data_IF_810876827017
#
_entry.id   IF_810876827017
#
_cell.length_a   1.000
_cell.length_b   1.000
_cell.length_c   1.000
_cell.angle_alpha   90.00
_cell.angle_beta   90.00
_cell.angle_gamma   90.00
#
_symmetry.space_group_name_H-M   'P 1'
#
loop_
_entity.id
_entity.type
_entity.pdbx_description
1 polymer ?
#
# COMPACT_ATOMS: atom_id res chain seq x y z
N UNK A 1 58.44 -39.00 7.79
CA UNK A 1 57.86 -38.91 5.78
C UNK A 1 55.99 -39.11 6.20
N UNK A 2 55.62 -40.14 6.34
CA UNK A 2 54.53 -40.49 6.96
C UNK A 2 53.54 -39.32 7.82
N UNK A 3 54.11 -38.17 8.34
CA UNK A 3 53.22 -37.65 8.92
C UNK A 3 52.56 -36.16 7.69
N UNK A 4 53.50 -35.93 6.94
CA UNK A 4 54.05 -35.02 6.01
C UNK A 4 52.90 -35.32 4.65
N UNK A 5 52.22 -36.34 4.44
CA UNK A 5 51.78 -37.10 3.47
C UNK A 5 50.43 -36.63 3.56
N UNK A 6 49.90 -37.55 5.06
CA UNK A 6 48.80 -36.71 5.04
C UNK A 6 47.76 -35.66 5.44
N UNK A 7 48.84 -34.88 5.86
CA UNK A 7 48.39 -33.29 5.86
C UNK A 7 47.88 -32.40 4.42
N UNK A 8 48.88 -32.99 3.16
CA UNK A 8 48.75 -32.56 2.06
C UNK A 8 47.22 -33.19 1.12
N UNK A 9 47.38 -34.40 1.54
CA UNK A 9 45.95 -35.15 0.87
C UNK A 9 44.58 -34.37 1.37
N UNK A 10 44.72 -34.31 3.01
CA UNK A 10 44.07 -33.88 3.66
C UNK A 10 42.95 -32.49 2.86
N UNK A 11 44.39 -31.68 2.75
CA UNK A 11 43.98 -30.19 1.88
C UNK A 11 43.54 -30.39 0.59
N UNK A 12 43.72 -31.34 -0.32
CA UNK A 12 42.91 -31.27 -1.69
C UNK A 12 41.50 -31.77 -1.39
N UNK A 13 41.72 -32.87 -0.72
CA UNK A 13 40.06 -33.11 -0.41
C UNK A 13 39.28 -32.41 0.14
N UNK A 14 39.45 -31.74 1.23
CA UNK A 14 38.92 -30.19 1.91
C UNK A 14 38.57 -29.24 0.67
N UNK A 15 39.69 -28.95 -0.37
CA UNK A 15 39.42 -28.19 -1.09
C UNK A 15 38.47 -28.50 -2.63
N UNK A 16 38.17 -30.00 -2.73
CA UNK A 16 37.60 -30.29 -3.71
C UNK A 16 36.33 -30.48 -3.65
N UNK A 17 35.96 -30.88 -2.19
CA UNK A 17 34.56 -30.61 -1.69
C UNK A 17 33.86 -29.52 -1.44
N UNK A 18 34.99 -28.21 -1.65
CA UNK A 18 34.43 -26.42 -1.82
C UNK A 18 33.99 -26.70 -2.86
N UNK A 19 34.33 -27.07 -4.17
CA UNK A 19 34.16 -26.86 -5.47
C UNK A 19 33.06 -27.74 -5.89
N UNK A 20 32.71 -28.69 -5.65
CA UNK A 20 31.35 -29.51 -5.42
C UNK A 20 29.99 -29.18 -4.74
N UNK A 21 30.10 -28.50 -3.67
CA UNK A 21 29.30 -27.81 -2.89
C UNK A 21 28.36 -26.40 -3.30
N UNK A 22 29.06 -25.84 -4.70
CA UNK A 22 28.60 -24.20 -5.05
C UNK A 22 27.90 -24.15 -6.55
N UNK A 23 27.60 -25.78 -6.22
CA UNK A 23 26.24 -25.86 -7.30
C UNK A 23 25.17 -26.20 -6.55
N UNK A 24 24.04 -25.45 -6.74
CA UNK A 24 22.84 -26.03 -6.80
C UNK A 24 22.21 -25.02 -4.91
N UNK A 25 22.16 -23.97 -4.64
CA UNK A 25 21.32 -22.86 -4.26
C UNK A 25 21.52 -21.54 -4.67
N UNK A 26 21.35 -21.05 -6.13
CA UNK A 26 21.00 -20.12 -6.64
C UNK A 26 19.59 -19.91 -6.01
N UNK A 27 19.57 -19.10 -4.95
CA UNK A 27 18.41 -18.50 -4.35
C UNK A 27 18.45 -17.53 -5.85
N UNK A 28 17.85 -17.81 -6.63
CA UNK A 28 16.76 -16.86 -7.55
C UNK A 28 16.33 -16.08 -6.67
N UNK A 29 16.61 -14.89 -6.35
CA UNK A 29 15.82 -13.83 -5.83
C UNK A 29 14.50 -13.92 -6.30
N UNK A 30 13.13 -14.04 -5.49
CA UNK A 30 12.14 -14.33 -5.77
C UNK A 30 11.01 -12.93 -6.97
N UNK A 31 12.12 -11.77 -7.25
CA UNK A 31 12.05 -11.08 -8.49
C UNK A 31 12.31 -11.37 -9.79
N UNK A 32 13.24 -12.40 -9.76
CA UNK A 32 13.83 -12.91 -10.85
C UNK A 32 12.71 -14.49 -11.65
N UNK A 33 12.38 -14.69 -10.74
CA UNK A 33 11.86 -16.09 -11.38
C UNK A 33 10.34 -15.26 -11.77
N UNK A 34 9.63 -14.33 -10.59
CA UNK A 34 8.29 -13.82 -11.18
C UNK A 34 8.49 -13.10 -12.71
N UNK A 35 9.57 -12.71 -13.32
CA UNK A 35 9.71 -12.00 -14.42
C UNK A 35 9.54 -12.74 -15.82
N UNK A 36 10.23 -13.95 -15.27
CA UNK A 36 10.54 -15.41 -16.56
C UNK A 36 9.39 -16.05 -16.47
N UNK A 37 8.32 -16.09 -15.31
CA UNK A 37 6.90 -17.27 -15.38
C UNK A 37 5.73 -16.48 -15.92
N UNK A 38 6.18 -15.18 -15.78
CA UNK A 38 4.41 -14.41 -15.55
C UNK A 38 3.90 -14.49 -17.00
N UNK A 39 2.50 -14.63 -16.88
CA UNK A 39 1.65 -14.41 -17.95
C UNK A 39 1.58 -13.12 -17.60
N UNK A 40 1.27 -12.63 -19.28
CA UNK A 40 0.65 -11.41 -19.63
C UNK A 40 -1.01 -11.55 -18.80
N UNK A 41 -1.35 -10.35 -18.21
CA UNK A 41 -2.61 -10.07 -17.85
C UNK A 41 -3.25 -8.43 -18.23
N UNK A 42 -4.50 -8.89 -19.01
CA UNK A 42 -5.03 -7.74 -19.10
C UNK A 42 -6.54 -7.23 -18.27
N UNK A 43 -5.82 -5.84 -17.70
CA UNK A 43 -6.59 -5.34 -16.60
C UNK A 43 -8.42 -4.98 -17.00
N UNK A 44 -9.43 -5.90 -16.04
CA UNK A 44 -10.43 -6.33 -16.29
C UNK A 44 -11.07 -7.02 -16.71
N UNK A 45 -10.04 -8.26 -17.08
CA UNK A 45 -10.75 -9.50 -17.21
C UNK A 45 -10.83 -10.50 -16.08
N UNK A 46 -11.44 -11.42 -16.12
CA UNK A 46 -11.50 -12.44 -15.10
C UNK A 46 -11.05 -13.32 -14.93
N UNK A 47 -9.99 -13.40 -14.45
CA UNK A 47 -8.95 -15.48 -14.81
C UNK A 47 -9.43 -16.53 -13.99
N UNK A 48 -9.80 -17.55 -14.96
CA UNK A 48 -9.81 -18.58 -13.97
C UNK A 48 -8.59 -19.22 -13.63
N UNK A 49 -8.49 -20.18 -12.69
CA UNK A 49 -7.10 -20.56 -12.39
C UNK A 49 -7.35 -21.95 -11.47
N UNK A 50 -6.61 -22.78 -11.00
CA UNK A 50 -6.58 -24.23 -10.31
C UNK A 50 -5.16 -24.25 -10.45
N UNK A 51 -4.26 -24.25 -9.39
CA UNK A 51 -2.78 -24.79 -9.59
C UNK A 51 -2.44 -25.68 -7.93
N UNK A 52 -1.14 -26.04 -8.10
CA UNK A 52 -0.03 -26.11 -6.78
C UNK A 52 0.74 -25.25 -6.97
N UNK A 53 1.05 -24.35 -5.73
CA UNK A 53 2.41 -23.33 -5.57
C UNK A 53 1.77 -21.93 -6.14
N UNK A 54 2.89 -21.35 -6.68
CA UNK A 54 2.41 -20.20 -7.01
C UNK A 54 2.43 -19.95 -8.65
N UNK A 55 1.39 -19.23 -9.13
CA UNK A 55 1.18 -18.98 -10.75
C UNK A 55 1.70 -17.51 -10.57
N UNK A 56 2.06 -17.03 -11.55
CA UNK A 56 2.57 -15.52 -11.47
C UNK A 56 2.16 -14.55 -13.09
N UNK A 57 1.40 -13.57 -12.94
CA UNK A 57 0.45 -12.47 -13.62
C UNK A 57 1.40 -11.62 -13.97
N UNK A 58 1.59 -10.85 -14.97
CA UNK A 58 2.26 -9.42 -15.21
C UNK A 58 1.58 -8.21 -16.08
N UNK A 59 1.17 -7.07 -15.56
CA UNK A 59 0.63 -6.34 -15.89
C UNK A 59 1.29 -4.69 -16.16
N UNK A 60 1.02 -4.20 -17.30
CA UNK A 60 2.05 -2.51 -16.86
C UNK A 60 0.59 -1.88 -16.89
N UNK A 61 1.05 -0.13 -15.81
CA UNK A 61 0.27 0.54 -15.82
C UNK A 61 1.05 1.59 -16.21
N UNK A 62 0.12 2.48 -17.43
CA UNK A 62 0.43 3.38 -17.76
C UNK A 62 0.94 4.97 -17.50
N UNK A 63 0.21 4.94 -15.96
CA UNK A 63 -0.05 6.17 -15.32
C UNK A 63 -0.03 5.79 -13.54
N UNK A 64 -0.22 7.07 -12.84
CA UNK A 64 -0.11 6.16 -11.47
C UNK A 64 -2.09 5.80 -11.36
N UNK A 65 -2.01 4.61 -11.10
CA UNK A 65 -3.86 3.83 -11.18
C UNK A 65 -4.09 3.30 -9.81
N UNK A 66 -5.09 3.27 -8.95
CA UNK A 66 -5.91 2.57 -8.45
C UNK A 66 -6.57 1.08 -8.73
N UNK A 67 -5.77 -0.16 -8.10
CA UNK A 67 -5.77 -1.25 -8.44
C UNK A 67 -6.75 -2.02 -7.39
N UNK A 68 -7.57 -2.02 -8.19
CA UNK A 68 -8.84 -3.23 -7.43
C UNK A 68 -8.72 -4.88 -7.26
N UNK A 69 -8.48 -5.37 -6.38
CA UNK A 69 -8.71 -7.04 -6.38
C UNK A 69 -9.85 -8.00 -6.37
N UNK A 70 -10.34 -8.12 -7.03
CA UNK A 70 -11.84 -9.30 -6.72
C UNK A 70 -11.33 -10.53 -6.57
N UNK A 71 -11.97 -11.27 -6.04
CA UNK A 71 -11.52 -12.71 -5.71
C UNK A 71 -12.85 -13.72 -5.32
N UNK A 72 -12.73 -14.46 -6.54
CA UNK A 72 -14.32 -16.04 -5.84
C UNK A 72 -13.12 -17.03 -5.86
N UNK A 73 -13.46 -17.89 -4.40
CA UNK A 73 -12.35 -19.26 -4.25
C UNK A 73 -13.21 -19.62 -3.06
N UNK A 74 -13.20 -20.93 -3.64
CA UNK A 74 -14.15 -22.40 -3.34
C UNK A 74 -13.00 -23.06 -2.30
N UNK A 75 -13.82 -23.77 -1.30
CA UNK A 75 -12.92 -24.45 0.14
C UNK A 75 -11.87 -24.05 0.52
N UNK A 76 -11.51 -22.24 0.29
CA UNK A 76 -11.12 -21.71 1.34
C UNK A 76 -10.75 -20.49 1.05
N UNK A 77 -9.59 -20.03 1.25
CA UNK A 77 -8.83 -18.63 0.93
C UNK A 77 -7.89 -19.08 -0.01
N UNK A 78 -7.41 -17.67 -1.41
CA UNK A 78 -6.34 -17.76 -1.36
C UNK A 78 -5.46 -17.02 -1.12
N UNK A 79 -4.28 -16.90 -1.22
CA UNK A 79 -2.83 -15.93 -1.14
C UNK A 79 -2.69 -15.28 -2.33
N UNK A 80 -2.87 -13.75 -2.07
CA UNK A 80 -2.58 -12.98 -3.48
C UNK A 80 -2.08 -11.77 -2.88
N UNK A 81 -0.38 -11.63 -3.63
CA UNK A 81 0.52 -11.06 -3.53
C UNK A 81 0.82 -9.53 -4.69
N UNK A 82 1.11 -8.66 -4.72
CA UNK A 82 1.78 -7.80 -5.86
C UNK A 82 2.76 -7.40 -5.65
N UNK A 83 3.87 -7.29 -6.57
CA UNK A 83 5.26 -6.79 -6.33
C UNK A 83 5.35 -6.03 -7.46
N UNK A 84 6.35 -4.73 -7.58
CA UNK A 84 7.05 -4.73 -8.68
C UNK A 84 8.22 -5.23 -9.15
N UNK A 85 8.63 -4.70 -10.17
CA UNK A 85 9.94 -5.23 -11.02
C UNK A 85 10.94 -5.71 -10.11
N UNK A 86 11.16 -4.70 -8.88
CA UNK A 86 12.21 -4.88 -8.36
C UNK A 86 11.98 -5.89 -6.45
N UNK A 87 11.00 -6.42 -6.97
CA UNK A 87 10.45 -7.09 -6.02
C UNK A 87 10.09 -6.69 -4.74
N UNK A 88 9.70 -5.36 -4.92
CA UNK A 88 9.43 -4.50 -3.56
C UNK A 88 7.77 -5.03 -3.51
N UNK A 89 6.92 -5.37 -2.56
CA UNK A 89 5.73 -5.83 -2.13
C UNK A 89 5.06 -5.07 -1.87
N UNK A 90 3.90 -4.73 -2.55
CA UNK A 90 2.50 -4.14 -2.40
C UNK A 90 1.51 -4.21 -1.75
N UNK A 91 1.14 -5.28 -2.36
CA UNK A 91 0.03 -6.40 -1.72
C UNK A 91 0.55 -7.07 -1.11
N UNK A 92 0.02 -7.89 0.33
CA UNK A 92 0.59 -8.97 1.21
C UNK A 92 -0.71 -9.68 0.93
N UNK A 93 -1.01 -10.81 1.03
CA UNK A 93 -2.18 -11.55 1.65
C UNK A 93 -2.97 -11.54 2.66
N UNK A 94 -2.39 -10.84 3.72
CA UNK A 94 -3.20 -10.68 4.95
C UNK A 94 -4.00 -9.06 4.75
N UNK A 95 -3.96 -8.38 3.92
CA UNK A 95 -4.65 -7.54 3.22
C UNK A 95 -5.62 -7.80 2.51
N UNK A 96 -5.95 -9.01 1.62
CA UNK A 96 -7.18 -9.44 1.55
C UNK A 96 -8.15 -9.71 2.60
N UNK A 97 -9.30 -9.02 2.23
CA UNK A 97 -10.70 -9.66 3.00
C UNK A 97 -11.61 -10.17 2.21
N UNK A 98 -11.49 -11.51 3.10
CA UNK A 98 -12.55 -12.46 2.71
C UNK A 98 -14.32 -12.36 3.01
N UNK A 99 -14.63 -12.33 2.86
CA UNK A 99 -16.04 -12.84 3.07
C UNK A 99 -16.51 -14.04 2.87
N UNK A 100 -16.95 -15.11 3.35
CA UNK A 100 -17.35 -16.55 2.96
C UNK A 100 -19.36 -16.60 3.54
N UNK A 101 -19.91 -16.79 2.11
CA UNK A 101 -20.97 -17.38 2.05
C UNK A 101 -21.35 -18.94 2.89
N UNK A 102 -21.47 -19.11 3.70
CA UNK A 102 -21.98 -20.28 4.63
C UNK A 102 -22.29 -21.43 3.86
N UNK A 103 -23.59 -21.29 2.87
CA UNK A 103 -24.64 -22.17 2.57
C UNK A 103 -23.73 -22.41 1.13
N UNK A 104 -22.91 -21.99 0.12
CA UNK A 104 -22.28 -22.44 -0.78
C UNK A 104 -20.97 -22.63 -0.75
N UNK A 105 -20.24 -22.20 0.18
CA UNK A 105 -18.69 -22.47 0.48
C UNK A 105 -17.81 -21.51 0.04
N UNK A 106 -18.50 -20.78 -0.53
CA UNK A 106 -18.03 -19.90 -1.38
C UNK A 106 -17.73 -18.38 -0.58
N UNK A 107 -16.04 -17.99 -0.94
CA UNK A 107 -14.71 -16.85 -0.59
C UNK A 107 -14.95 -16.07 -1.44
N UNK A 108 -15.24 -14.45 -0.82
CA UNK A 108 -15.16 -13.45 -1.43
C UNK A 108 -13.90 -12.38 -1.15
N UNK A 109 -13.10 -12.38 -1.82
CA UNK A 109 -11.82 -11.63 -1.36
C UNK A 109 -11.62 -10.36 -2.34
N UNK A 110 -11.66 -9.36 -1.44
CA UNK A 110 -11.35 -7.85 -2.05
C UNK A 110 -10.08 -6.96 -1.24
N UNK A 111 -9.08 -6.22 -1.95
CA UNK A 111 -8.33 -5.51 -1.71
C UNK A 111 -7.49 -4.16 -2.78
N UNK A 112 -6.89 -3.38 -2.31
CA UNK A 112 -6.94 -2.43 -3.31
C UNK A 112 -5.59 -2.13 -3.05
N UNK A 113 -4.80 -1.30 -4.14
CA UNK A 113 -3.74 -0.34 -4.02
C UNK A 113 -3.21 0.77 -4.61
N UNK A 114 -3.33 1.46 -4.52
CA UNK A 114 -2.77 2.62 -5.54
C UNK A 114 -1.37 2.80 -5.77
N UNK A 115 -0.94 2.40 -7.10
CA UNK A 115 0.26 1.70 -7.76
C UNK A 115 0.77 3.13 -8.45
N UNK A 116 1.86 2.89 -8.65
CA UNK A 116 2.87 4.42 -9.70
C UNK A 116 2.61 3.40 -10.88
N UNK A 117 2.91 4.54 -12.36
CA UNK A 117 3.19 3.68 -13.28
C UNK A 117 4.49 3.06 -12.92
N UNK A 118 4.17 1.53 -13.89
CA UNK A 118 5.30 0.99 -13.71
C UNK A 118 4.46 -0.79 -13.96
N UNK A 119 5.58 -1.61 -14.53
CA UNK A 119 5.40 -2.95 -13.99
C UNK A 119 4.91 -3.79 -12.84
N UNK A 120 4.53 -4.51 -12.82
CA UNK A 120 3.82 -5.22 -11.29
C UNK A 120 3.42 -6.54 -11.35
N UNK A 121 3.70 -7.42 -10.99
CA UNK A 121 3.78 -8.77 -11.13
C UNK A 121 2.57 -9.38 -9.93
N UNK A 122 1.71 -9.90 -10.18
CA UNK A 122 0.77 -10.76 -9.26
C UNK A 122 1.12 -12.31 -8.90
N UNK A 123 1.04 -12.41 -7.28
CA UNK A 123 1.66 -13.69 -7.60
C UNK A 123 0.42 -14.20 -6.77
N UNK A 124 0.23 -15.46 -7.22
CA UNK A 124 -1.01 -16.25 -6.66
C UNK A 124 -0.79 -17.88 -6.42
N UNK A 125 -0.54 -17.58 -4.87
CA UNK A 125 -0.07 -19.31 -3.97
C UNK A 125 -1.27 -19.76 -3.37
N UNK A 126 -1.16 -21.28 -3.88
CA UNK A 126 -2.73 -22.07 -3.45
C UNK A 126 -2.28 -23.61 -3.42
N UNK A 127 -3.02 -24.20 -2.65
CA UNK A 127 -3.06 -25.68 -2.75
C UNK A 127 -4.09 -26.58 -3.78
N UNK A 128 -4.52 -26.23 -5.25
CA UNK A 128 -5.35 -26.48 -6.05
C UNK A 128 -6.42 -26.25 -5.52
N UNK A 129 -6.97 -25.56 -4.95
CA UNK A 129 -8.22 -24.77 -4.92
C UNK A 129 -8.85 -24.06 -6.26
N UNK A 130 -10.11 -23.84 -6.85
CA UNK A 130 -10.40 -23.37 -7.76
C UNK A 130 -10.90 -21.74 -7.30
N UNK A 131 -10.14 -20.81 -8.26
CA UNK A 131 -10.68 -19.47 -7.98
C UNK A 131 -10.81 -18.57 -9.05
N UNK A 132 -11.30 -17.69 -9.20
CA UNK A 132 -11.44 -16.65 -10.14
C UNK A 132 -11.00 -15.41 -9.22
N UNK A 133 -9.98 -14.79 -10.06
CA UNK A 133 -9.51 -12.93 -9.89
C UNK A 133 -9.85 -12.27 -11.06
N UNK A 134 -10.23 -10.81 -10.55
CA UNK A 134 -9.80 -9.92 -11.41
C UNK A 134 -9.10 -8.46 -10.97
N UNK A 135 -8.06 -8.11 -11.38
CA UNK A 135 -7.66 -6.63 -11.16
C UNK A 135 -8.02 -5.81 -12.24
N UNK A 136 -8.99 -4.85 -11.91
CA UNK A 136 -9.47 -3.84 -11.88
C UNK A 136 -8.63 -2.51 -12.03
N UNK A 137 -8.05 -1.61 -13.35
CA UNK A 137 -7.86 -0.76 -13.50
C UNK A 137 -8.72 0.86 -12.93
N UNK A 138 -8.83 1.05 -12.14
CA UNK A 138 -9.83 1.97 -11.17
C UNK A 138 -9.44 3.69 -11.10
N UNK A 139 -10.02 4.58 -12.23
CA UNK A 139 -9.90 5.74 -12.44
C UNK A 139 -9.55 5.95 -10.93
N UNK A 140 -8.27 6.93 -11.30
CA UNK A 140 -7.46 7.79 -10.35
C UNK A 140 -8.31 8.84 -9.39
N UNK A 141 -8.93 8.66 -8.41
CA UNK A 141 -9.37 10.27 -7.77
C UNK A 141 -8.83 11.38 -7.91
N UNK A 142 -8.72 12.52 -8.88
CA UNK A 142 -7.41 13.60 -8.43
C UNK A 142 -8.65 14.64 -7.77
N UNK A 143 -7.96 15.22 -6.52
CA UNK A 143 -8.58 16.25 -5.89
C UNK A 143 -7.79 17.65 -5.71
N UNK A 144 -8.54 18.75 -5.96
CA UNK A 144 -7.59 19.96 -6.02
C UNK A 144 -6.87 20.12 -4.49
N UNK A 145 -5.56 20.83 -4.81
CA UNK A 145 -5.19 21.21 -3.70
C UNK A 145 -6.15 21.97 -2.20
N UNK A 146 -5.85 21.31 -1.08
CA UNK A 146 -6.64 21.90 0.16
C UNK A 146 -6.38 23.79 -0.13
N UNK A 147 -7.44 24.56 0.40
CA UNK A 147 -6.91 26.13 0.51
C UNK A 147 -7.68 26.60 2.09
N UNK A 148 -6.54 26.84 2.92
CA UNK A 148 -7.38 27.37 4.38
C UNK A 148 -7.51 29.17 3.80
N UNK A 149 -8.85 29.24 4.40
CA UNK A 149 -9.68 30.47 3.77
C UNK A 149 -9.21 31.35 4.88
N UNK A 150 -9.34 31.10 6.40
CA UNK A 150 -9.50 31.39 7.38
C UNK A 150 -8.79 30.27 8.55
N UNK A 151 -8.03 31.01 9.47
CA UNK A 151 -7.71 30.66 10.47
C UNK A 151 -7.91 31.35 11.76
N UNK A 152 -8.75 31.45 12.88
CA UNK A 152 -9.35 32.56 13.88
C UNK A 152 -9.35 31.73 15.05
N UNK A 153 -8.47 32.95 16.47
CA UNK A 153 -8.73 32.29 17.62
C UNK A 153 -9.81 33.56 18.50
N UNK A 154 -11.20 33.01 18.40
CA UNK A 154 -12.31 33.66 18.97
C UNK A 154 -12.09 33.61 20.45
N UNK A 155 -11.70 32.63 20.86
CA UNK A 155 -12.09 32.22 22.20
C UNK A 155 -10.60 31.15 22.49
N UNK A 156 -10.24 31.32 23.76
CA UNK A 156 -9.23 30.97 24.43
C UNK A 156 -9.02 29.31 24.39
N UNK A 157 -7.76 28.84 23.74
CA UNK A 157 -7.68 27.04 23.88
C UNK A 157 -8.37 26.86 22.40
N UNK A 158 -8.54 27.90 21.93
CA UNK A 158 -9.60 27.11 20.26
C UNK A 158 -8.71 28.08 19.01
N UNK A 159 -8.68 27.53 17.87
CA UNK A 159 -8.95 28.09 16.52
C UNK A 159 -9.78 27.27 16.00
N UNK A 160 -10.28 28.06 15.32
CA UNK A 160 -11.46 27.69 13.80
C UNK A 160 -11.04 27.67 12.59
N UNK A 161 -10.51 26.54 12.01
CA UNK A 161 -10.07 26.53 10.69
C UNK A 161 -11.38 26.35 9.74
N UNK A 162 -11.36 27.37 8.61
CA UNK A 162 -12.00 27.22 7.11
C UNK A 162 -11.54 27.02 6.11
N UNK A 163 -12.15 26.13 5.13
CA UNK A 163 -11.54 25.89 3.84
C UNK A 163 -12.09 25.96 2.89
N UNK A 164 -11.99 26.30 1.50
CA UNK A 164 -12.35 26.30 0.13
C UNK A 164 -12.74 25.16 0.01
N UNK A 165 -13.88 25.16 -0.58
CA UNK A 165 -14.99 23.89 -1.02
C UNK A 165 -13.63 22.93 -2.03
N UNK A 166 -13.76 21.69 -1.94
CA UNK A 166 -12.75 21.17 -3.01
C UNK A 166 -14.04 20.33 -3.91
N UNK A 167 -14.54 19.93 -5.06
CA UNK A 167 -15.03 19.64 -5.85
C UNK A 167 -14.89 17.91 -5.80
N UNK A 168 -15.85 17.16 -5.00
CA UNK A 168 -15.84 15.69 -5.20
C UNK A 168 -15.12 14.94 -3.76
N UNK A 169 -14.65 16.16 -3.11
CA UNK A 169 -14.27 15.93 -1.64
C UNK A 169 -15.15 15.87 -0.40
N UNK A 170 -15.16 14.72 0.43
CA UNK A 170 -16.01 14.56 0.98
C UNK A 170 -16.03 14.76 2.54
N UNK A 171 -14.77 15.01 2.55
CA UNK A 171 -13.99 15.90 4.00
C UNK A 171 -12.93 16.40 3.82
N UNK A 172 -12.04 16.90 4.90
CA UNK A 172 -10.85 17.50 5.22
C UNK A 172 -10.05 16.64 6.18
N UNK A 173 -8.50 16.20 6.16
CA UNK A 173 -7.67 15.72 6.86
C UNK A 173 -7.19 16.70 7.30
N UNK A 174 -7.33 17.57 9.05
CA UNK A 174 -6.89 18.93 9.18
C UNK A 174 -5.64 18.62 10.25
N UNK A 175 -4.61 18.46 10.05
CA UNK A 175 -3.21 18.13 10.59
C UNK A 175 -2.83 19.83 11.45
N UNK A 176 -2.51 20.00 12.42
CA UNK A 176 -1.64 21.02 13.52
C UNK A 176 -1.21 20.68 14.50
N UNK A 177 -0.05 21.24 14.67
CA UNK A 177 1.16 21.17 15.31
C UNK A 177 1.47 22.44 15.74
N UNK A 178 1.95 22.63 17.49
CA UNK A 178 4.06 23.79 17.30
C UNK A 178 4.47 24.11 16.56
N UNK A 179 5.02 23.10 16.01
CA UNK A 179 5.88 22.68 14.96
C UNK A 179 5.43 23.23 13.50
N UNK A 180 6.06 24.13 12.81
CA UNK A 180 5.84 24.74 11.69
C UNK A 180 6.23 23.13 10.41
N UNK A 181 7.19 22.05 10.82
CA UNK A 181 7.35 21.29 9.95
C UNK A 181 6.83 20.21 10.49
N UNK A 182 5.25 20.25 10.98
CA UNK A 182 5.08 19.24 11.03
C UNK A 182 5.95 17.60 11.58
N UNK A 183 6.69 17.66 11.80
CA UNK A 183 7.51 16.38 12.45
C UNK A 183 7.23 16.06 13.86
N UNK A 184 6.81 17.06 14.83
CA UNK A 184 6.75 16.56 16.17
C UNK A 184 4.91 16.96 16.47
N UNK A 185 4.79 16.33 17.46
CA UNK A 185 3.24 16.40 18.32
C UNK A 185 2.56 16.97 17.44
N UNK A 186 2.44 16.17 16.07
CA UNK A 186 1.12 16.64 15.29
C UNK A 186 0.17 15.94 15.39
N UNK A 187 -1.22 16.78 15.42
CA UNK A 187 -2.63 15.98 16.07
C UNK A 187 -2.90 16.22 14.67
N UNK A 188 -3.83 15.02 14.37
CA UNK A 188 -4.50 15.18 13.10
C UNK A 188 -5.87 14.52 13.03
N UNK A 189 -7.00 15.22 12.61
CA UNK A 189 -8.21 15.07 12.97
C UNK A 189 -8.97 15.16 11.46
N UNK A 190 -10.51 14.39 11.15
CA UNK A 190 -10.75 14.02 9.96
C UNK A 190 -12.26 15.00 10.36
N UNK A 191 -12.37 15.76 9.37
CA UNK A 191 -14.48 16.97 9.31
C UNK A 191 -14.62 16.55 7.94
N UNK A 192 -15.30 16.05 7.78
CA UNK A 192 -16.72 16.35 6.91
C UNK A 192 -17.17 17.61 6.47
N UNK A 193 -16.79 18.36 7.52
CA UNK A 193 -17.73 19.83 7.25
C UNK A 193 -16.08 20.65 6.88
N UNK A 194 -16.51 21.68 6.11
CA UNK A 194 -15.32 22.80 5.90
C UNK A 194 -14.84 23.99 7.03
N UNK A 195 -15.47 24.28 8.40
CA UNK A 195 -15.48 24.42 9.47
C UNK A 195 -15.14 23.97 10.67
N UNK A 196 -14.34 23.86 10.85
CA UNK A 196 -13.80 23.21 12.43
C UNK A 196 -13.37 23.59 13.17
N UNK A 197 -13.74 23.65 14.40
CA UNK A 197 -12.81 24.20 15.57
C UNK A 197 -12.27 22.98 16.30
N UNK A 198 -11.02 23.53 16.64
CA UNK A 198 -9.86 22.95 17.10
C UNK A 198 -10.28 23.57 18.96
N UNK A 199 -9.90 22.59 19.65
CA UNK A 199 -10.20 23.04 21.24
C UNK A 199 -9.06 22.21 21.69
N UNK A 200 -8.47 22.49 23.15
CA UNK A 200 -8.07 21.69 24.32
C UNK A 200 -6.73 22.46 23.47
N UNK A 201 -6.24 23.68 23.18
CA UNK A 201 -5.24 24.23 22.54
C UNK A 201 -4.54 24.88 23.84
N UNK A 202 -3.00 24.96 24.13
CA UNK A 202 -2.38 26.18 25.08
C UNK A 202 -2.68 27.15 24.46
N UNK A 203 -3.01 28.23 25.48
CA UNK A 203 -3.28 29.54 25.67
C UNK A 203 -2.35 30.59 25.06
N UNK A 204 -2.21 31.31 23.93
CA UNK A 204 -1.26 32.18 23.96
C UNK A 204 -0.50 31.14 22.79
N UNK A 205 -0.18 29.89 22.64
CA UNK A 205 0.55 29.61 21.91
C UNK A 205 0.51 29.63 19.94
N UNK A 206 1.30 29.87 18.95
CA UNK A 206 0.61 29.50 17.49
C UNK A 206 1.20 27.93 17.07
N UNK A 207 -0.19 28.16 16.72
CA UNK A 207 -0.26 26.94 15.63
C UNK A 207 0.09 26.87 14.61
N UNK A 208 0.81 26.04 13.74
CA UNK A 208 0.73 25.41 12.50
C UNK A 208 -0.47 24.48 12.01
N UNK A 209 -1.04 24.54 11.32
CA UNK A 209 -2.21 24.35 10.01
C UNK A 209 -2.15 23.84 9.02
N UNK A 210 -2.31 22.23 8.19
CA UNK A 210 -2.39 22.64 7.05
C UNK A 210 -3.87 21.46 6.98
N UNK A 211 -4.29 21.25 5.63
CA UNK A 211 -5.39 20.57 5.15
C UNK A 211 -5.25 20.23 3.83
N UNK A 212 -5.82 18.72 4.19
CA UNK A 212 -5.47 17.87 3.25
C UNK A 212 -7.06 17.04 2.31
N UNK A 213 -7.82 17.87 1.28
CA UNK A 213 -8.70 17.13 1.00
C UNK A 213 -8.90 15.90 0.51
N UNK A 214 -9.83 14.98 0.86
CA UNK A 214 -10.01 13.41 0.93
C UNK A 214 -11.52 13.28 0.43
N UNK A 215 -11.67 11.90 -0.80
CA UNK A 215 -12.66 11.34 -0.84
C UNK A 215 -11.95 9.19 -0.37
N UNK A 216 -13.34 9.12 -0.47
CA UNK A 216 -13.04 7.47 -0.76
C UNK A 216 -13.14 6.30 -1.65
N UNK A 217 -12.32 5.92 -2.09
CA UNK A 217 -12.60 4.48 -3.01
C UNK A 217 -13.94 4.00 -2.43
N UNK A 218 -14.11 3.30 -3.54
CA UNK A 218 -15.43 2.16 -3.15
C UNK A 218 -14.93 0.91 -1.77
N UNK A 219 -14.08 0.83 -1.88
CA UNK A 219 -13.24 -0.06 -0.48
C UNK A 219 -12.89 0.77 0.39
N UNK A 220 -13.28 1.79 0.48
CA UNK A 220 -12.90 2.48 1.80
C UNK A 220 -11.70 3.23 1.69
N UNK A 221 -10.95 3.00 1.14
CA UNK A 221 -8.84 3.43 0.78
C UNK A 221 -9.32 5.26 0.54
N UNK A 222 -8.50 5.99 1.47
CA UNK A 222 -8.59 6.91 1.08
C UNK A 222 -7.95 7.86 0.00
N UNK A 223 -8.49 8.72 -1.07
CA UNK A 223 -8.19 9.45 -1.93
C UNK A 223 -7.76 11.09 -1.82
N UNK A 224 -6.42 11.00 -1.43
CA UNK A 224 -5.74 12.35 -1.01
C UNK A 224 -5.62 13.20 -2.54
N UNK A 225 -6.19 14.78 -2.39
CA UNK A 225 -5.36 15.91 -2.62
C UNK A 225 -4.12 16.03 -2.02
N UNK A 226 -4.03 17.54 -3.23
CA UNK A 226 -2.17 17.63 -2.40
C UNK A 226 -2.87 18.96 -1.03
N UNK A 227 -1.85 18.78 -0.24
CA UNK A 227 -2.06 19.30 1.19
C UNK A 227 -1.58 20.81 0.93
N UNK A 228 -2.41 21.64 1.89
CA UNK A 228 -2.73 22.92 1.79
C UNK A 228 -1.06 23.67 1.72
N UNK A 229 -0.98 24.85 1.59
CA UNK A 229 -0.13 25.84 2.34
C UNK A 229 -0.37 25.66 3.67
N UNK A 230 0.97 26.09 4.54
CA UNK A 230 0.85 25.91 5.96
C UNK A 230 0.05 27.27 6.40
N UNK A 231 -0.95 27.45 7.32
CA UNK A 231 -1.39 28.55 7.85
C UNK A 231 -0.88 28.62 9.27
N UNK A 232 -0.80 29.61 10.22
CA UNK A 232 -0.48 30.23 11.51
C UNK A 232 -1.36 31.04 12.32
N UNK A 233 -1.68 30.45 13.69
CA UNK A 233 -2.21 31.78 14.29
C UNK A 233 -2.06 31.38 15.48
N UNK A 234 -2.05 32.63 16.57
CA UNK A 234 -2.14 32.20 17.85
C UNK A 234 -3.24 32.14 18.35
N UNK A 235 -3.54 31.14 19.74
CA UNK A 235 -4.37 30.96 20.34
C UNK A 235 -4.40 31.86 21.28
N UNK A 236 -5.51 32.87 21.53
CA UNK A 236 -6.40 34.01 22.55
C UNK A 236 -5.73 33.39 23.80
N UNK A 237 -5.31 34.29 24.46
CA UNK A 237 -4.84 34.27 25.60
C UNK A 237 -6.21 34.15 26.38
#
# INVERSE_FOLDING_TARGET
>A
MKKLMKKRWMSLLLTLMICMGTLWSSVVPVYASMADEAMPYTMGETYRGQHFYSKYYSFTLKEKTHVSLRATTYDGTVEFYIYNSNGKKFLDSDNVKYTKNVTTDVYKGTASRTLSKGTYYLQIYDSNREYYFTLNADKTITLAKGNITSLKSNKSGQLIVSCKSVPYAIGYRIQYSTDYRFRKGVKTIYSPVRIKTLTKLSKGKRYYVRVTPYTVYTDGEHAWGATSYVKSAAVKK
#
